data_IF_981660513572
#
_entry.id   IF_981660513572
#
_cell.length_a   1.000
_cell.length_b   1.000
_cell.length_c   1.000
_cell.angle_alpha   90.00
_cell.angle_beta   90.00
_cell.angle_gamma   90.00
#
_symmetry.space_group_name_H-M   'P 1'
#
loop_
_entity.id
_entity.type
_entity.pdbx_description
1 polymer ?
#
# COMPACT_ATOMS: atom_id res chain seq x y z
N UNK A 1 22.33 78.96 56.18
CA UNK A 1 22.61 77.83 56.99
C UNK A 1 21.62 77.44 55.44
N UNK A 2 22.35 76.66 54.33
CA UNK A 2 23.37 75.77 54.31
C UNK A 2 23.06 74.82 55.34
N UNK A 3 23.27 73.13 55.02
CA UNK A 3 22.67 72.57 53.39
C UNK A 3 22.46 71.21 54.11
N UNK A 4 21.24 70.30 54.39
CA UNK A 4 21.16 69.17 54.70
C UNK A 4 19.94 67.94 53.81
N UNK A 5 20.15 68.34 52.56
CA UNK A 5 19.63 67.45 51.41
C UNK A 5 20.40 67.10 50.24
N UNK A 6 21.55 66.62 50.27
CA UNK A 6 22.06 65.52 49.36
C UNK A 6 22.81 64.70 49.70
N UNK A 7 22.66 63.82 50.94
CA UNK A 7 23.48 62.24 50.71
C UNK A 7 22.34 61.22 51.08
N UNK A 8 22.25 60.89 50.04
CA UNK A 8 21.01 59.41 49.71
C UNK A 8 21.15 59.41 48.07
N UNK A 9 21.42 59.61 47.54
CA UNK A 9 21.46 58.68 45.80
C UNK A 9 22.09 59.08 45.25
N UNK A 10 23.46 58.64 44.61
CA UNK A 10 24.46 58.02 44.04
C UNK A 10 24.91 57.37 44.05
N UNK A 11 24.80 56.08 44.34
CA UNK A 11 26.01 54.65 44.38
C UNK A 11 25.05 53.29 44.03
N UNK A 12 24.03 53.58 43.00
CA UNK A 12 23.72 51.95 42.82
C UNK A 12 23.74 51.79 41.19
N UNK A 13 24.21 52.35 40.21
CA UNK A 13 23.76 52.63 38.78
C UNK A 13 24.99 51.37 38.47
N UNK A 14 25.34 50.22 37.93
CA UNK A 14 26.27 49.87 37.64
C UNK A 14 26.62 49.92 36.29
N UNK A 15 27.95 50.68 36.40
CA UNK A 15 28.60 51.33 35.40
C UNK A 15 29.26 49.91 34.52
N UNK A 16 28.22 50.43 33.08
CA UNK A 16 29.06 49.15 32.23
C UNK A 16 30.24 48.38 31.68
N UNK A 17 30.47 50.24 31.73
CA UNK A 17 32.23 50.54 31.26
C UNK A 17 32.91 50.22 32.91
N UNK A 18 32.66 50.56 33.69
CA UNK A 18 32.98 49.79 34.89
C UNK A 18 32.94 47.60 34.91
N UNK A 19 32.11 47.67 34.60
CA UNK A 19 31.79 45.81 34.36
C UNK A 19 32.67 45.55 33.32
N UNK A 20 33.00 46.24 32.06
CA UNK A 20 34.01 45.90 30.85
C UNK A 20 35.00 45.71 31.25
N UNK A 21 35.52 46.83 31.98
CA UNK A 21 36.94 47.09 32.46
C UNK A 21 37.76 45.87 33.31
N UNK A 22 36.77 45.69 34.60
CA UNK A 22 36.61 44.56 35.36
C UNK A 22 36.81 43.18 34.66
N UNK A 23 36.12 42.88 33.54
CA UNK A 23 36.41 41.78 33.02
C UNK A 23 37.68 41.32 32.07
N UNK A 24 38.17 42.67 31.37
CA UNK A 24 39.39 43.10 31.27
C UNK A 24 41.07 42.57 31.73
N UNK A 25 40.67 43.47 33.09
CA UNK A 25 41.02 42.95 34.34
C UNK A 25 41.65 40.95 34.25
N UNK A 26 40.46 40.77 34.45
CA UNK A 26 40.14 39.13 35.03
C UNK A 26 39.83 38.44 33.39
N UNK A 27 40.69 38.76 32.29
CA UNK A 27 40.71 38.03 31.11
C UNK A 27 41.50 36.62 31.03
N UNK A 28 41.95 36.55 32.14
CA UNK A 28 43.06 35.22 32.32
C UNK A 28 41.46 34.10 32.72
N UNK A 29 40.97 34.54 33.85
CA UNK A 29 39.69 33.82 34.31
C UNK A 29 38.86 33.47 33.33
N UNK A 30 38.63 34.17 32.53
CA UNK A 30 37.26 33.99 31.42
C UNK A 30 37.99 32.89 30.74
N UNK A 31 39.51 33.32 30.11
CA UNK A 31 39.92 31.85 29.44
C UNK A 31 40.60 30.58 30.01
N UNK A 32 40.31 30.87 31.68
CA UNK A 32 40.55 29.22 32.33
C UNK A 32 39.26 28.39 32.39
N UNK A 33 38.05 29.60 32.20
CA UNK A 33 36.90 29.05 32.66
C UNK A 33 36.46 28.14 31.41
N UNK A 34 36.70 29.40 30.05
CA UNK A 34 36.01 29.20 28.84
C UNK A 34 36.39 27.61 27.98
N UNK A 35 38.08 27.57 27.74
CA UNK A 35 38.78 26.16 27.58
C UNK A 35 38.29 24.86 27.83
N UNK A 36 37.94 24.75 29.60
CA UNK A 36 37.20 23.14 29.69
C UNK A 36 35.88 23.06 29.03
N UNK A 37 35.34 24.41 29.04
CA UNK A 37 34.24 23.94 28.69
C UNK A 37 33.98 23.66 26.85
N UNK A 38 34.81 24.09 26.72
CA UNK A 38 34.86 24.27 25.20
C UNK A 38 35.79 22.93 24.74
N UNK A 39 36.44 22.66 25.75
CA UNK A 39 36.86 21.31 25.32
C UNK A 39 36.52 20.04 25.37
N UNK A 40 35.43 19.73 26.21
CA UNK A 40 34.42 19.65 26.69
C UNK A 40 33.28 19.29 25.43
N UNK A 41 32.68 20.52 25.20
CA UNK A 41 32.09 20.12 23.75
C UNK A 41 32.78 19.49 22.96
N UNK A 42 33.89 20.14 22.54
CA UNK A 42 35.03 19.44 21.78
C UNK A 42 34.52 17.52 21.62
N UNK A 43 35.16 17.39 23.16
CA UNK A 43 35.01 16.19 23.55
C UNK A 43 33.86 15.38 23.11
N UNK A 44 32.77 15.76 22.90
CA UNK A 44 31.56 15.49 23.30
C UNK A 44 30.79 14.99 21.66
N UNK A 45 31.41 16.04 21.13
CA UNK A 45 31.23 16.02 19.31
C UNK A 45 32.80 14.41 18.71
N UNK A 46 33.30 14.53 19.43
CA UNK A 46 33.84 13.32 18.69
C UNK A 46 33.73 11.96 19.28
N UNK A 47 33.11 11.89 20.67
CA UNK A 47 32.52 10.55 21.04
C UNK A 47 31.48 10.44 20.68
N UNK A 48 30.56 11.03 20.57
CA UNK A 48 29.35 10.63 19.82
C UNK A 48 29.02 10.02 18.05
N UNK A 49 28.38 9.11 18.50
CA UNK A 49 28.13 7.81 16.92
C UNK A 49 27.88 9.13 15.82
N UNK A 50 28.40 9.11 14.87
CA UNK A 50 26.91 10.02 14.08
C UNK A 50 26.05 9.10 13.33
N UNK A 51 25.06 10.17 12.86
CA UNK A 51 23.43 9.43 12.34
C UNK A 51 23.64 10.06 10.93
N UNK A 52 23.01 9.02 10.57
CA UNK A 52 22.97 9.64 8.54
C UNK A 52 21.16 8.95 8.24
N UNK A 53 20.89 9.51 7.74
CA UNK A 53 19.44 9.53 7.28
C UNK A 53 19.31 9.45 5.59
N UNK A 54 18.71 8.33 5.27
CA UNK A 54 18.54 7.97 3.89
C UNK A 54 16.80 7.76 3.79
N UNK A 55 16.52 8.47 2.67
CA UNK A 55 15.03 8.27 2.28
C UNK A 55 14.80 7.65 0.98
N UNK A 56 13.62 7.19 1.33
CA UNK A 56 13.02 6.56 -0.42
C UNK A 56 11.98 6.96 -0.40
N UNK A 57 11.67 7.70 -1.75
CA UNK A 57 10.54 8.16 -2.09
C UNK A 57 9.21 7.18 -3.42
N UNK A 58 8.31 6.82 -2.76
CA UNK A 58 7.40 5.94 -3.27
C UNK A 58 6.01 6.68 -3.36
N UNK A 59 5.72 5.78 -5.18
CA UNK A 59 4.25 6.77 -5.19
C UNK A 59 3.80 5.67 -6.31
N UNK A 60 2.53 5.78 -6.74
CA UNK A 60 1.60 4.67 -7.24
C UNK A 60 2.63 4.12 -8.85
N UNK A 61 2.38 2.84 -9.03
CA UNK A 61 2.76 2.66 -10.54
C UNK A 61 2.32 3.21 -11.73
N UNK A 62 2.97 2.60 -12.61
CA UNK A 62 2.12 3.27 -13.92
C UNK A 62 1.27 2.33 -14.46
N UNK A 63 0.29 2.35 -15.73
CA UNK A 63 -0.65 1.48 -15.74
C UNK A 63 -0.08 0.37 -16.27
N UNK A 64 0.70 0.42 -17.07
CA UNK A 64 1.68 -0.54 -17.81
C UNK A 64 2.75 -1.75 -17.02
N UNK A 65 3.00 -1.00 -15.40
CA UNK A 65 3.66 -1.46 -14.57
C UNK A 65 2.40 -2.77 -13.95
N UNK A 66 1.32 -2.62 -14.26
CA UNK A 66 0.45 -3.44 -13.41
C UNK A 66 -0.72 -4.29 -14.87
N UNK A 67 -0.48 -4.12 -15.72
CA UNK A 67 -0.46 -4.59 -16.84
C UNK A 67 -0.81 -6.18 -16.82
N UNK A 68 -0.42 -6.67 -16.49
CA UNK A 68 -0.55 -8.41 -15.90
C UNK A 68 -1.68 -8.69 -15.17
N UNK A 69 -2.14 -7.86 -13.74
CA UNK A 69 -3.30 -7.83 -13.22
C UNK A 69 -4.06 -8.08 -13.83
N UNK A 70 -4.15 -7.19 -14.96
CA UNK A 70 -5.65 -6.59 -15.78
C UNK A 70 -5.57 -8.07 -16.82
N UNK A 71 -4.51 -9.10 -17.13
CA UNK A 71 -4.64 -10.28 -18.03
C UNK A 71 -5.60 -10.98 -17.70
N UNK A 72 -6.96 -10.50 -18.96
CA UNK A 72 -8.17 -11.55 -18.58
C UNK A 72 -9.36 -10.62 -18.15
N UNK A 73 -9.00 -9.64 -17.39
CA UNK A 73 -9.93 -8.78 -16.95
C UNK A 73 -10.58 -7.69 -18.02
N UNK A 74 -11.59 -7.62 -17.56
CA UNK A 74 -12.73 -6.48 -18.48
C UNK A 74 -13.43 -7.67 -19.48
N UNK A 75 -14.23 -6.78 -20.32
CA UNK A 75 -14.87 -7.62 -21.65
C UNK A 75 -15.88 -8.47 -21.27
N UNK A 76 -15.15 -9.85 -22.19
CA UNK A 76 -15.84 -11.30 -21.69
C UNK A 76 -15.60 -12.25 -20.65
N UNK A 77 -14.72 -11.71 -19.22
CA UNK A 77 -14.47 -12.39 -18.22
C UNK A 77 -15.88 -11.84 -17.35
N UNK A 78 -16.40 -10.18 -17.20
CA UNK A 78 -16.93 -9.43 -16.61
C UNK A 78 -16.05 -8.98 -14.85
N UNK A 79 -14.89 -9.53 -14.87
CA UNK A 79 -13.97 -9.16 -14.07
C UNK A 79 -13.09 -7.98 -14.12
N UNK A 80 -13.54 -6.71 -13.13
CA UNK A 80 -13.48 -5.57 -13.22
C UNK A 80 -11.98 -5.23 -13.76
N UNK A 81 -11.57 -4.05 -14.53
CA UNK A 81 -10.18 -3.85 -14.62
C UNK A 81 -10.11 -3.46 -13.29
N UNK A 82 -8.05 -3.27 -12.77
CA UNK A 82 -7.68 -2.62 -12.22
C UNK A 82 -6.48 -1.66 -12.05
N UNK A 83 -6.84 -0.57 -11.83
CA UNK A 83 -5.83 0.69 -11.65
C UNK A 83 -4.69 0.54 -11.21
N UNK A 84 -4.13 1.73 -11.62
CA UNK A 84 -2.43 1.66 -10.90
C UNK A 84 -3.06 2.19 -9.18
N UNK A 85 -4.24 3.11 -9.18
CA UNK A 85 -4.81 3.28 -7.72
C UNK A 85 -4.70 2.08 -6.70
N UNK A 86 -5.50 1.00 -7.51
CA UNK A 86 -6.14 0.12 -6.50
C UNK A 86 -4.79 -1.13 -6.18
N UNK A 87 -4.03 -1.19 -7.16
CA UNK A 87 -2.66 -1.68 -6.99
C UNK A 87 -1.54 -0.64 -5.36
N UNK A 88 -1.74 0.45 -5.79
CA UNK A 88 -1.32 1.53 -4.95
C UNK A 88 -1.47 1.11 -3.49
N UNK A 89 -3.38 1.43 -3.55
CA UNK A 89 -4.16 1.68 -1.94
C UNK A 89 -3.55 0.16 -1.62
N UNK A 90 -3.57 -1.06 -1.86
CA UNK A 90 -3.04 -2.16 -1.39
C UNK A 90 -1.67 -2.17 -0.70
N UNK A 91 -0.86 -1.32 -1.70
CA UNK A 91 0.73 -1.39 -1.52
C UNK A 91 0.92 -0.34 0.39
N UNK A 92 0.09 0.85 0.26
CA UNK A 92 0.27 1.55 1.04
C UNK A 92 -0.38 1.46 2.51
N UNK A 93 -1.25 0.59 2.17
CA UNK A 93 -2.22 -0.36 3.49
C UNK A 93 -0.47 -1.14 3.80
N UNK A 94 -0.28 -1.53 2.94
CA UNK A 94 0.54 -2.80 3.56
C UNK A 94 1.99 -2.09 4.05
N UNK A 95 2.43 -0.84 3.32
CA UNK A 95 3.37 -0.21 3.75
C UNK A 95 3.24 0.49 5.25
N UNK A 96 2.23 0.62 5.72
CA UNK A 96 2.20 1.32 6.90
C UNK A 96 1.28 0.17 8.27
N UNK A 97 0.89 -1.04 7.75
CA UNK A 97 0.74 -2.23 8.46
C UNK A 97 1.47 -2.27 9.47
N UNK A 98 1.04 -2.61 10.70
CA UNK A 98 2.27 -3.14 12.37
C UNK A 98 2.35 -5.02 11.51
N UNK A 99 1.73 -5.37 10.80
CA UNK A 99 2.31 -6.67 10.53
C UNK A 99 3.65 -6.76 9.50
N UNK A 100 3.83 -5.39 8.63
CA UNK A 100 5.21 -5.02 7.95
C UNK A 100 6.30 -4.81 9.18
N UNK A 101 5.70 -4.16 10.22
CA UNK A 101 6.30 -3.26 10.92
C UNK A 101 6.90 -4.02 12.23
N UNK A 102 6.26 -5.01 12.47
CA UNK A 102 6.80 -6.25 13.30
C UNK A 102 7.75 -7.55 12.91
N UNK A 103 7.54 -7.54 11.52
CA UNK A 103 8.28 -8.22 10.55
C UNK A 103 9.68 -7.84 10.63
N UNK A 104 9.81 -6.29 10.18
CA UNK A 104 11.38 -5.83 9.60
C UNK A 104 11.74 -5.66 11.24
N UNK A 105 11.11 -5.38 12.48
CA UNK A 105 11.47 -5.18 13.66
C UNK A 105 12.15 -6.40 13.99
N UNK A 106 11.49 -7.77 13.58
CA UNK A 106 12.53 -8.80 14.16
C UNK A 106 13.28 -9.21 13.25
N UNK A 107 13.39 -8.61 12.20
CA UNK A 107 14.49 -9.32 10.82
C UNK A 107 15.61 -8.49 10.75
N UNK A 108 15.57 -7.50 10.45
CA UNK A 108 16.18 -6.58 10.50
C UNK A 108 16.90 -5.61 11.45
N UNK A 109 15.75 -5.05 12.56
CA UNK A 109 16.54 -4.44 13.68
C UNK A 109 16.88 -5.01 14.91
N UNK A 110 16.41 -6.23 15.34
CA UNK A 110 16.72 -6.96 16.49
C UNK A 110 18.19 -7.63 16.20
N UNK A 111 18.28 -8.28 15.08
CA UNK A 111 19.79 -8.49 14.83
C UNK A 111 20.96 -7.82 15.08
N UNK A 112 20.76 -6.32 14.69
CA UNK A 112 21.69 -5.39 14.71
C UNK A 112 22.03 -5.46 16.35
N UNK A 113 21.31 -5.74 17.28
CA UNK A 113 21.41 -5.54 18.75
C UNK A 113 22.19 -6.53 19.28
N UNK A 114 23.17 -6.59 20.09
CA UNK A 114 23.67 -7.30 21.23
C UNK A 114 22.90 -8.13 22.00
N UNK A 115 23.06 -9.34 22.38
CA UNK A 115 22.16 -10.26 23.50
C UNK A 115 22.03 -9.65 24.70
N UNK A 116 22.65 -9.15 25.54
CA UNK A 116 22.47 -7.84 26.53
C UNK A 116 21.34 -6.80 26.13
N UNK A 117 21.47 -6.10 24.58
CA UNK A 117 20.46 -5.17 24.32
C UNK A 117 19.03 -5.80 24.30
N UNK A 118 19.08 -6.97 23.58
CA UNK A 118 18.09 -7.60 23.34
C UNK A 118 17.36 -8.23 24.34
N UNK A 119 17.89 -8.67 25.50
CA UNK A 119 17.13 -8.68 26.65
C UNK A 119 16.24 -7.65 27.55
N UNK A 120 16.54 -6.52 26.90
CA UNK A 120 15.57 -5.62 27.74
C UNK A 120 14.52 -5.51 27.51
N UNK A 121 13.47 -4.68 27.57
CA UNK A 121 12.19 -4.15 27.40
C UNK A 121 11.63 -4.36 26.05
N UNK A 122 11.17 -5.36 25.70
CA UNK A 122 10.53 -5.09 23.99
C UNK A 122 9.68 -3.72 23.32
N UNK A 123 9.19 -2.90 24.11
CA UNK A 123 8.43 -1.87 23.82
C UNK A 123 9.46 -0.83 23.80
N UNK A 124 10.51 -0.90 24.78
CA UNK A 124 11.19 0.29 24.84
C UNK A 124 11.91 -0.14 23.34
N UNK A 125 12.82 -1.24 23.12
CA UNK A 125 13.10 -1.66 21.97
C UNK A 125 12.44 -1.41 20.43
N UNK A 126 10.99 -1.44 21.15
CA UNK A 126 10.06 -0.94 19.52
C UNK A 126 9.96 0.26 19.28
N UNK A 127 9.99 0.63 20.19
CA UNK A 127 10.34 2.36 20.29
C UNK A 127 11.27 2.94 19.47
N UNK A 128 12.27 2.82 19.67
CA UNK A 128 13.89 3.03 19.45
C UNK A 128 13.66 2.73 18.13
N UNK A 129 13.67 1.68 17.54
CA UNK A 129 13.09 1.33 16.06
C UNK A 129 11.93 2.21 15.25
N UNK A 130 10.96 2.75 15.69
CA UNK A 130 10.13 3.43 15.36
C UNK A 130 10.49 4.87 15.57
N UNK A 131 11.83 5.04 16.09
CA UNK A 131 12.48 6.65 16.31
C UNK A 131 13.18 6.83 14.73
N UNK A 132 13.84 5.18 14.38
CA UNK A 132 15.16 5.15 13.53
C UNK A 132 14.20 4.95 12.08
N UNK A 133 13.13 4.10 12.34
CA UNK A 133 12.60 4.14 10.70
C UNK A 133 10.43 4.66 10.77
N UNK A 134 10.75 5.81 10.20
CA UNK A 134 9.58 6.50 9.79
C UNK A 134 8.85 6.03 8.52
N UNK A 135 7.32 6.09 8.53
CA UNK A 135 6.61 6.18 7.64
C UNK A 135 5.85 7.71 6.89
N UNK A 136 6.14 8.37 6.15
CA UNK A 136 4.91 9.67 6.02
C UNK A 136 4.39 9.99 4.85
N UNK A 137 3.26 10.66 4.60
CA UNK A 137 3.07 11.68 3.21
C UNK A 137 4.61 12.19 3.16
N UNK A 138 5.02 12.33 1.71
CA UNK A 138 6.52 13.29 1.33
C UNK A 138 5.77 14.64 1.61
N UNK A 139 4.45 14.93 1.12
CA UNK A 139 3.68 16.57 1.18
C UNK A 139 2.36 16.46 1.54
N UNK A 140 2.14 17.39 2.04
CA UNK A 140 0.64 17.68 2.31
C UNK A 140 -0.34 17.73 1.21
N UNK A 141 0.07 18.42 0.04
CA UNK A 141 -0.43 18.36 -1.14
C UNK A 141 0.02 17.26 -2.13
N UNK A 142 0.52 16.27 -1.47
CA UNK A 142 0.78 14.83 -2.35
C UNK A 142 0.83 14.03 -1.86
N UNK A 143 -0.85 13.60 -1.77
CA UNK A 143 -1.35 12.39 -0.71
C UNK A 143 -0.95 10.75 -1.28
N UNK A 144 -0.41 11.10 -2.62
CA UNK A 144 -0.43 9.52 -3.29
C UNK A 144 1.41 9.68 -3.33
N UNK A 145 2.10 10.19 -2.73
CA UNK A 145 3.62 10.01 -2.27
C UNK A 145 4.15 9.80 -0.99
N UNK A 146 4.52 9.06 -0.88
CA UNK A 146 4.79 8.37 0.32
C UNK A 146 6.70 8.65 0.31
N UNK A 147 7.10 8.85 1.74
CA UNK A 147 8.81 8.55 1.89
C UNK A 147 9.06 7.72 3.33
N UNK A 148 10.23 6.79 3.31
CA UNK A 148 10.11 6.12 3.89
C UNK A 148 11.75 6.65 4.21
N UNK A 149 11.94 6.80 5.86
CA UNK A 149 12.82 7.75 6.28
C UNK A 149 13.83 6.46 7.30
N UNK A 150 14.83 6.35 6.96
CA UNK A 150 16.06 5.83 8.24
C UNK A 150 16.92 6.21 8.61
N UNK A 151 17.39 6.21 10.45
CA UNK A 151 18.30 6.79 10.75
C UNK A 151 19.14 6.04 11.43
N UNK A 152 20.64 5.98 10.82
CA UNK A 152 21.44 5.05 11.12
C UNK A 152 22.67 5.24 11.55
N UNK A 153 23.40 5.04 12.27
CA UNK A 153 25.09 4.80 12.39
C UNK A 153 25.96 4.56 10.68
N UNK A 154 25.40 3.68 10.08
CA UNK A 154 26.27 2.98 8.81
C UNK A 154 25.21 3.71 7.71
N UNK A 155 25.58 4.59 6.79
CA UNK A 155 25.16 5.07 5.55
C UNK A 155 24.41 4.01 4.85
N UNK A 156 25.63 2.79 4.81
CA UNK A 156 25.04 1.69 3.43
C UNK A 156 23.81 1.26 4.07
N UNK A 157 23.46 0.90 5.49
CA UNK A 157 22.14 0.37 6.38
C UNK A 157 21.41 0.86 6.25
N UNK A 158 21.39 2.61 6.58
CA UNK A 158 20.29 3.47 6.52
C UNK A 158 19.74 3.25 4.78
N UNK A 159 20.51 3.03 3.81
CA UNK A 159 19.94 2.90 2.17
C UNK A 159 19.28 1.73 2.19
N UNK A 160 20.05 0.76 2.89
CA UNK A 160 19.58 -0.75 2.89
C UNK A 160 17.85 -0.90 3.56
N UNK A 161 17.68 0.09 4.46
CA UNK A 161 16.75 0.10 5.16
C UNK A 161 14.96 0.07 4.42
N UNK A 162 15.64 1.38 3.96
CA UNK A 162 14.62 2.06 2.87
C UNK A 162 14.02 1.23 2.46
N UNK A 163 15.14 0.55 1.35
CA UNK A 163 14.93 -0.12 0.51
C UNK A 163 13.75 -1.77 0.76
N UNK A 164 14.42 -2.28 2.01
CA UNK A 164 14.07 -3.46 1.94
C UNK A 164 12.68 -3.52 3.01
N UNK A 165 12.27 -2.13 3.62
CA UNK A 165 11.26 -2.33 4.19
C UNK A 165 9.89 -2.04 3.20
N UNK A 166 10.64 -0.67 1.82
CA UNK A 166 9.67 -0.72 0.51
C UNK A 166 9.40 -2.25 0.21
N UNK A 167 10.52 -2.87 -0.09
CA UNK A 167 10.11 -4.24 -0.41
C UNK A 167 9.48 -4.56 0.12
N UNK A 168 9.70 -5.21 0.99
CA UNK A 168 9.06 -6.09 2.29
C UNK A 168 6.78 -5.82 2.09
N UNK A 169 7.14 -4.36 2.14
CA UNK A 169 5.63 -4.24 1.83
C UNK A 169 4.99 -4.81 0.46
N UNK A 170 5.90 -4.22 -0.45
CA UNK A 170 5.12 -4.73 -2.02
C UNK A 170 5.53 -5.94 -1.90
N UNK A 171 6.02 -6.85 -1.02
CA UNK A 171 6.09 -8.21 -1.29
C UNK A 171 4.44 -8.75 -0.08
N UNK A 172 4.43 -8.51 0.84
CA UNK A 172 3.08 -8.22 1.26
C UNK A 172 1.80 -7.75 0.28
N UNK A 173 1.87 -6.83 -0.28
CA UNK A 173 0.74 -6.18 -1.03
C UNK A 173 0.15 -7.02 -2.20
N UNK A 174 1.57 -7.51 -3.06
CA UNK A 174 1.64 -8.47 -4.11
C UNK A 174 0.73 -9.59 -3.55
N UNK A 175 1.58 -10.45 -2.62
CA UNK A 175 0.47 -11.93 -2.34
C UNK A 175 -0.97 -11.18 -1.88
N UNK A 176 -1.36 -9.95 -1.10
CA UNK A 176 -2.59 -10.12 -0.81
C UNK A 176 -3.54 -9.75 -2.18
N UNK A 177 -2.78 -8.89 -3.30
CA UNK A 177 -3.22 -8.69 -3.91
C UNK A 177 -3.87 -9.72 -5.23
N UNK A 178 -2.60 -10.85 -5.69
CA UNK A 178 -2.95 -12.23 -6.27
C UNK A 178 -3.65 -12.87 -5.36
N UNK A 179 -3.74 -13.60 -4.19
CA UNK A 179 -4.64 -13.86 -3.35
C UNK A 179 -6.14 -13.54 -3.96
N UNK A 180 -6.08 -12.16 -3.95
CA UNK A 180 -7.83 -11.98 -3.58
C UNK A 180 -8.09 -12.19 -5.58
N UNK A 181 -7.51 -11.49 -6.41
CA UNK A 181 -7.53 -12.04 -7.69
C UNK A 181 -7.78 -13.08 -8.30
N UNK A 182 -6.84 -14.25 -7.52
CA UNK A 182 -7.32 -15.53 -7.47
C UNK A 182 -8.51 -15.86 -7.03
N UNK A 183 -9.26 -15.71 -5.83
CA UNK A 183 -10.31 -15.58 -5.11
C UNK A 183 -11.70 -14.87 -6.56
N UNK A 184 -11.39 -13.95 -7.15
CA UNK A 184 -12.18 -12.84 -8.06
C UNK A 184 -12.68 -13.59 -9.47
N UNK A 185 -12.05 -14.79 -10.22
CA UNK A 185 -11.54 -15.54 -10.74
C UNK A 185 -12.44 -16.58 -10.75
N UNK A 186 -11.82 -17.23 -9.26
CA UNK A 186 -12.81 -18.24 -8.98
C UNK A 186 -14.30 -18.23 -8.61
N UNK A 187 -14.48 -17.51 -7.94
CA UNK A 187 -16.17 -16.96 -8.13
C UNK A 187 -16.98 -16.73 -9.16
N UNK A 188 -16.04 -16.08 -10.22
CA UNK A 188 -16.26 -15.75 -11.71
C UNK A 188 -16.67 -17.25 -12.54
N UNK A 189 -16.06 -17.95 -12.17
CA UNK A 189 -15.69 -19.53 -12.95
C UNK A 189 -17.28 -20.03 -11.92
N UNK A 190 -17.19 -20.29 -11.00
CA UNK A 190 -18.00 -20.90 -10.13
C UNK A 190 -19.63 -20.24 -10.33
N UNK A 191 -19.83 -19.22 -10.84
CA UNK A 191 -20.76 -18.11 -11.11
C UNK A 191 -21.39 -18.56 -12.42
N UNK A 192 -20.36 -18.75 -13.12
CA UNK A 192 -20.62 -19.31 -14.90
C UNK A 192 -20.78 -20.68 -14.97
N UNK A 193 -19.88 -21.42 -14.28
CA UNK A 193 -20.10 -23.31 -14.00
C UNK A 193 -22.04 -23.27 -13.69
N UNK A 194 -22.10 -22.89 -12.61
CA UNK A 194 -23.56 -23.10 -12.14
C UNK A 194 -24.67 -22.55 -13.20
N UNK A 195 -24.59 -21.55 -13.88
CA UNK A 195 -25.09 -20.83 -15.23
C UNK A 195 -25.24 -21.69 -16.42
N UNK A 196 -24.01 -22.37 -16.74
CA UNK A 196 -24.35 -23.94 -17.47
C UNK A 196 -25.26 -24.85 -16.89
N UNK A 197 -24.57 -25.40 -15.98
CA UNK A 197 -25.60 -26.17 -15.60
C UNK A 197 -27.14 -26.38 -14.94
N UNK A 198 -27.35 -24.82 -14.70
CA UNK A 198 -28.72 -25.19 -14.79
C UNK A 198 -29.36 -24.02 -16.48
N UNK A 199 -28.75 -23.75 -17.49
CA UNK A 199 -29.27 -24.00 -18.75
C UNK A 199 -29.34 -25.35 -19.08
N UNK A 200 -28.61 -26.24 -18.54
CA UNK A 200 -28.67 -27.47 -19.30
C UNK A 200 -29.36 -28.48 -18.74
N UNK A 201 -30.14 -28.38 -17.26
CA UNK A 201 -31.03 -28.88 -16.39
C UNK A 201 -32.50 -28.24 -17.26
N UNK A 202 -32.68 -26.61 -17.72
CA UNK A 202 -33.62 -26.28 -18.44
C UNK A 202 -33.88 -26.66 -19.52
N UNK A 203 -32.83 -26.73 -20.30
CA UNK A 203 -32.49 -27.82 -21.61
C UNK A 203 -33.57 -29.19 -21.50
N UNK A 204 -33.23 -29.83 -20.16
CA UNK A 204 -33.78 -31.36 -20.42
C UNK A 204 -35.23 -30.93 -19.89
N UNK A 205 -35.44 -29.79 -19.31
CA UNK A 205 -37.02 -29.93 -19.26
C UNK A 205 -37.94 -29.86 -20.06
N UNK A 206 -37.58 -28.50 -21.12
CA UNK A 206 -37.91 -28.32 -22.35
C UNK A 206 -38.17 -29.23 -23.27
N UNK A 207 -37.25 -30.16 -23.34
CA UNK A 207 -36.92 -31.36 -23.55
C UNK A 207 -38.35 -32.68 -23.43
N UNK A 208 -38.36 -32.64 -22.50
CA UNK A 208 -39.36 -33.43 -21.75
C UNK A 208 -40.83 -32.99 -22.11
N UNK A 209 -40.73 -31.51 -21.99
CA UNK A 209 -42.43 -30.84 -22.35
C UNK A 209 -42.62 -30.52 -23.72
N UNK A 210 -41.53 -30.62 -24.56
CA UNK A 210 -41.57 -30.57 -25.74
C UNK A 210 -42.10 -31.91 -26.52
N UNK A 211 -41.73 -33.31 -25.62
CA UNK A 211 -42.13 -34.57 -25.95
C UNK A 211 -43.69 -34.82 -25.80
N UNK A 212 -43.91 -34.16 -24.50
CA UNK A 212 -45.47 -34.53 -23.83
C UNK A 212 -46.76 -33.15 -24.94
N UNK A 213 -45.85 -32.13 -25.38
CA UNK A 213 -46.90 -31.66 -26.44
C UNK A 213 -47.09 -32.30 -28.03
N UNK A 214 -45.88 -33.11 -28.18
CA UNK A 214 -45.69 -33.69 -29.66
C UNK A 214 -46.81 -35.10 -29.39
N UNK A 215 -46.55 -35.72 -27.98
CA UNK A 215 -47.47 -36.60 -28.12
C UNK A 215 -49.05 -36.81 -28.06
N UNK A 216 -49.34 -35.13 -27.57
CA UNK A 216 -50.89 -34.52 -27.97
C UNK A 216 -51.08 -34.45 -28.95
N UNK A 217 -50.45 -34.17 -29.96
CA UNK A 217 -50.61 -33.64 -31.63
C UNK A 217 -50.47 -34.78 -32.03
N UNK A 218 -49.57 -36.21 -31.86
CA UNK A 218 -49.89 -37.23 -32.28
C UNK A 218 -50.99 -38.09 -31.88
N UNK A 219 -51.71 -38.32 -31.14
CA UNK A 219 -53.30 -38.39 -30.90
C UNK A 219 -54.56 -37.98 -31.98
N UNK A 220 -53.67 -36.69 -31.53
CA UNK A 220 -55.31 -35.85 -32.52
C UNK A 220 -54.70 -36.15 -33.70
N UNK A 221 -53.41 -36.33 -34.56
CA UNK A 221 -53.47 -36.29 -35.91
C UNK A 221 -53.74 -38.01 -35.91
N UNK A 222 -54.03 -38.90 -35.42
CA UNK A 222 -54.01 -40.54 -35.68
C UNK A 222 -55.55 -40.13 -35.32
N UNK A 223 -55.96 -39.74 -34.48
CA UNK A 223 -57.73 -39.90 -34.62
C UNK A 223 -58.56 -39.11 -35.45
N UNK A 224 -57.83 -37.92 -36.72
CA UNK A 224 -58.37 -37.57 -37.71
C UNK A 224 -57.99 -38.41 -39.24
N UNK A 225 -56.81 -39.38 -38.86
CA UNK A 225 -56.52 -40.23 -39.87
C UNK A 225 -55.37 -39.70 -40.74
N UNK A 226 -54.52 -38.51 -39.61
CA UNK A 226 -53.59 -37.83 -41.09
C UNK A 226 -52.30 -38.44 -40.24
N UNK A 227 -51.55 -39.00 -41.21
CA UNK A 227 -50.80 -39.38 -41.70
C UNK A 227 -49.33 -38.73 -41.98
N UNK A 228 -49.37 -37.84 -43.22
CA UNK A 228 -48.65 -36.81 -43.50
C UNK A 228 -49.34 -35.49 -43.52
N UNK A 229 -48.51 -34.42 -44.17
CA UNK A 229 -48.92 -33.12 -43.91
C UNK A 229 -50.04 -32.71 -45.30
N UNK A 230 -50.71 -32.24 -44.92
CA UNK A 230 -51.74 -31.74 -46.30
C UNK A 230 -51.19 -31.07 -47.50
N UNK A 231 -51.29 -31.68 -48.46
CA UNK A 231 -50.97 -30.75 -49.24
C UNK A 231 -51.89 -29.21 -49.96
N UNK A 232 -51.16 -28.45 -48.74
CA UNK A 232 -51.74 -27.14 -48.97
C UNK A 232 -51.43 -26.06 -50.24
N UNK A 233 -52.21 -25.89 -51.29
CA UNK A 233 -52.13 -25.32 -52.81
C UNK A 233 -51.89 -23.18 -52.14
N UNK A 234 -51.14 -22.29 -52.74
CA UNK A 234 -51.98 -21.03 -52.72
C UNK A 234 -50.87 -20.37 -51.76
N UNK A 235 -51.72 -18.82 -51.66
CA UNK A 235 -50.92 -17.81 -50.83
C UNK A 235 -51.20 -17.88 -49.31
N UNK A 236 -51.66 -19.10 -48.69
CA UNK A 236 -52.07 -18.99 -47.08
C UNK A 236 -50.92 -19.98 -46.89
N UNK A 237 -49.74 -20.04 -47.35
CA UNK A 237 -48.44 -20.67 -46.80
C UNK A 237 -47.72 -20.16 -45.41
N UNK A 238 -47.53 -18.94 -45.52
CA UNK A 238 -47.12 -17.98 -44.53
C UNK A 238 -47.81 -18.10 -43.41
N UNK A 239 -48.98 -17.79 -43.23
CA UNK A 239 -49.62 -18.09 -41.77
C UNK A 239 -50.15 -19.05 -41.22
N UNK A 240 -49.93 -20.40 -42.15
CA UNK A 240 -50.42 -21.59 -41.51
C UNK A 240 -48.85 -22.41 -41.41
N UNK A 241 -47.87 -21.84 -42.19
CA UNK A 241 -46.39 -22.27 -41.84
C UNK A 241 -46.00 -21.73 -39.96
N UNK A 242 -46.54 -20.32 -39.68
CA UNK A 242 -46.55 -19.67 -38.50
C UNK A 242 -47.18 -20.27 -37.66
N UNK A 243 -48.62 -20.73 -37.78
CA UNK A 243 -49.24 -21.24 -36.90
C UNK A 243 -48.80 -22.87 -36.85
N UNK A 244 -48.09 -23.74 -37.35
CA UNK A 244 -47.33 -25.18 -37.23
C UNK A 244 -46.53 -25.38 -35.94
N UNK A 245 -45.68 -24.38 -35.32
CA UNK A 245 -44.86 -24.08 -34.65
C UNK A 245 -45.83 -24.54 -32.92
N UNK A 246 -47.04 -24.19 -33.18
CA UNK A 246 -47.82 -24.03 -31.98
C UNK A 246 -49.08 -25.22 -32.03
N UNK A 247 -50.62 -24.21 -32.20
CA UNK A 247 -51.75 -25.22 -31.80
C UNK A 247 -51.95 -26.36 -32.91
N UNK A 248 -51.51 -26.01 -33.93
CA UNK A 248 -51.26 -26.42 -35.49
C UNK A 248 -50.12 -27.32 -35.53
N UNK A 249 -49.57 -28.17 -34.39
CA UNK A 249 -49.12 -29.33 -34.84
C UNK A 249 -48.71 -30.44 -35.15
N UNK A 250 -50.23 -30.79 -34.76
CA UNK A 250 -50.75 -32.30 -35.35
C UNK A 250 -51.30 -31.87 -37.09
N UNK A 251 -50.78 -31.00 -37.46
CA UNK A 251 -50.72 -31.01 -39.14
C UNK A 251 -49.74 -31.49 -40.11
N UNK A 252 -48.86 -31.48 -39.22
CA UNK A 252 -47.37 -32.24 -39.95
C UNK A 252 -47.33 -33.75 -39.88
N UNK A 253 -48.62 -34.21 -39.67
CA UNK A 253 -49.43 -35.67 -39.39
C UNK A 253 -48.17 -36.49 -38.52
N UNK A 254 -48.90 -37.85 -38.36
CA UNK A 254 -48.30 -38.57 -37.40
C UNK A 254 -47.23 -39.57 -37.21
N UNK A 255 -46.66 -39.75 -38.93
CA UNK A 255 -45.65 -40.08 -39.33
C UNK A 255 -44.30 -39.04 -38.44
N UNK A 256 -44.53 -37.97 -39.39
CA UNK A 256 -43.32 -36.85 -38.52
C UNK A 256 -43.28 -36.42 -37.42
N UNK A 257 -44.52 -36.86 -36.58
CA UNK A 257 -44.56 -36.62 -35.23
C UNK A 257 -43.60 -37.89 -34.20
N UNK A 258 -44.25 -39.09 -34.72
CA UNK A 258 -43.24 -40.35 -34.25
C UNK A 258 -42.06 -40.27 -34.56
N UNK A 259 -41.08 -39.80 -35.63
CA UNK A 259 -40.17 -39.55 -35.94
C UNK A 259 -39.44 -38.66 -34.78
N UNK A 260 -40.18 -37.58 -34.54
CA UNK A 260 -39.38 -36.72 -33.97
C UNK A 260 -39.80 -37.15 -32.07
N UNK A 261 -40.58 -37.49 -32.02
CA UNK A 261 -40.93 -37.92 -30.28
C UNK A 261 -39.29 -39.49 -30.62
N UNK A 262 -39.30 -40.06 -31.11
CA UNK A 262 -38.47 -41.45 -30.77
C UNK A 262 -36.87 -40.50 -30.99
N UNK A 263 -36.59 -39.05 -32.01
CA UNK A 263 -35.27 -38.81 -32.18
C UNK A 263 -35.29 -37.80 -30.57
N UNK A 264 -36.34 -37.50 -30.06
CA UNK A 264 -36.05 -36.67 -29.06
C UNK A 264 -35.85 -37.42 -27.68
N UNK A 265 -36.23 -38.32 -27.32
CA UNK A 265 -36.13 -39.94 -26.76
C UNK A 265 -35.21 -40.43 -26.90
N UNK A 266 -34.56 -40.64 -27.82
CA UNK A 266 -33.27 -41.72 -27.92
C UNK A 266 -31.75 -40.65 -28.14
N UNK A 267 -32.31 -38.99 -27.92
CA UNK A 267 -31.44 -38.08 -27.92
C UNK A 267 -30.55 -38.17 -26.19
N UNK A 268 -28.99 -38.15 -26.44
CA UNK A 268 -28.20 -38.60 -25.35
C UNK A 268 -27.75 -36.92 -24.45
N UNK A 269 -27.84 -36.19 -25.39
CA UNK A 269 -27.69 -34.98 -24.76
C UNK A 269 -27.97 -33.79 -25.85
N UNK A 270 -28.47 -32.81 -24.82
CA UNK A 270 -29.13 -31.44 -25.05
C UNK A 270 -28.30 -30.30 -25.67
N UNK A 271 -26.98 -30.42 -25.31
CA UNK A 271 -25.92 -29.30 -25.28
C UNK A 271 -25.99 -29.05 -26.42
N UNK A 272 -25.99 -29.59 -27.49
CA UNK A 272 -25.97 -29.09 -29.17
C UNK A 272 -27.07 -27.96 -29.34
N UNK A 273 -27.86 -28.04 -28.47
CA UNK A 273 -29.08 -27.29 -28.94
C UNK A 273 -29.18 -26.26 -27.69
N UNK A 274 -28.46 -26.01 -27.10
CA UNK A 274 -28.84 -25.09 -25.84
C UNK A 274 -27.73 -23.88 -26.90
N UNK A 275 -28.95 -22.63 -26.55
CA UNK A 275 -28.07 -21.35 -27.39
C UNK A 275 -26.75 -20.75 -26.51
N UNK A 276 -26.19 -20.29 -26.98
CA UNK A 276 -25.05 -19.72 -26.07
C UNK A 276 -23.77 -20.70 -25.35
N UNK A 277 -24.21 -21.65 -25.08
CA UNK A 277 -23.52 -22.90 -24.49
C UNK A 277 -21.91 -23.14 -24.82
N UNK A 278 -21.45 -22.94 -25.71
CA UNK A 278 -20.11 -23.07 -26.26
C UNK A 278 -19.54 -22.22 -25.94
N UNK A 279 -19.72 -20.69 -26.07
CA UNK A 279 -19.26 -19.39 -25.78
C UNK A 279 -18.95 -19.53 -24.23
N UNK A 280 -20.38 -19.99 -23.19
CA UNK A 280 -19.98 -19.71 -21.53
C UNK A 280 -19.13 -21.11 -21.51
N UNK A 281 -18.77 -22.09 -22.16
CA UNK A 281 -17.83 -23.26 -21.71
C UNK A 281 -16.15 -22.85 -22.24
N UNK A 282 -16.59 -22.01 -23.01
CA UNK A 282 -14.86 -21.38 -23.67
C UNK A 282 -14.18 -20.73 -22.43
N UNK A 283 -15.58 -19.62 -22.38
CA UNK A 283 -15.62 -18.53 -20.95
C UNK A 283 -14.94 -19.22 -20.03
N UNK A 284 -15.78 -19.94 -19.62
CA UNK A 284 -14.96 -21.01 -18.21
C UNK A 284 -14.10 -21.58 -17.94
N UNK A 285 -13.28 -22.15 -19.44
CA UNK A 285 -12.20 -23.12 -19.54
C UNK A 285 -11.33 -21.48 -18.93
N UNK A 286 -11.64 -20.42 -19.64
CA UNK A 286 -10.86 -19.73 -19.67
C UNK A 286 -9.86 -19.07 -18.48
N UNK A 287 -11.29 -18.92 -17.72
CA UNK A 287 -11.32 -18.05 -16.23
C UNK A 287 -10.14 -19.20 -15.53
N UNK A 288 -11.02 -20.84 -15.66
CA UNK A 288 -10.39 -21.69 -14.97
C UNK A 288 -8.55 -22.42 -15.14
N UNK A 289 -8.20 -21.87 -16.72
CA UNK A 289 -6.83 -21.95 -17.51
C UNK A 289 -6.29 -20.32 -16.78
N UNK A 290 -6.70 -19.23 -16.50
CA UNK A 290 -6.30 -17.70 -16.24
C UNK A 290 -5.36 -18.00 -14.40
N UNK A 291 -3.93 -17.73 -15.23
CA UNK A 291 -2.74 -17.86 -14.67
C UNK A 291 -2.00 -16.31 -14.34
N UNK A 292 -1.96 -15.62 -13.62
CA UNK A 292 -1.40 -14.38 -13.32
C UNK A 292 -0.21 -14.60 -13.14
N UNK A 293 0.69 -13.90 -13.41
CA UNK A 293 2.54 -14.48 -13.41
C UNK A 293 3.26 -13.15 -12.14
N UNK A 294 3.17 -13.59 -11.06
CA UNK A 294 3.42 -12.57 -9.92
C UNK A 294 4.85 -11.72 -10.08
N UNK A 295 5.40 -12.05 -11.01
CA UNK A 295 7.26 -11.31 -11.10
C UNK A 295 6.88 -9.98 -11.82
N UNK A 296 6.08 -9.49 -12.70
CA UNK A 296 5.93 -8.72 -13.49
C UNK A 296 5.00 -7.74 -12.79
N UNK A 297 4.48 -7.92 -11.85
CA UNK A 297 3.57 -6.71 -11.10
C UNK A 297 3.80 -5.78 -9.72
N UNK A 298 4.62 -4.41 -10.71
CA UNK A 298 4.82 -3.40 -9.82
C UNK A 298 3.49 -2.86 -8.31
N UNK A 299 3.91 -2.87 -7.02
CA UNK A 299 3.00 -2.69 -6.26
C UNK A 299 3.38 -1.15 -6.27
N UNK A 300 4.39 -0.49 -6.12
CA UNK A 300 4.89 0.97 -6.48
C UNK A 300 6.26 1.55 -7.47
N UNK A 301 5.79 2.56 -7.58
CA UNK A 301 6.72 3.39 -8.36
C UNK A 301 7.97 3.33 -7.44
N UNK A 302 9.65 3.58 -7.49
CA UNK A 302 10.55 4.33 -6.92
C UNK A 302 10.90 5.93 -7.14
N UNK A 303 10.49 6.72 -6.76
CA UNK A 303 10.64 8.37 -7.56
C UNK A 303 12.37 8.82 -7.48
N UNK A 304 13.19 8.44 -7.74
CA UNK A 304 14.73 8.81 -7.68
C UNK A 304 15.35 7.81 -6.95
N UNK A 305 16.90 7.24 -7.24
CA UNK A 305 17.57 6.35 -6.57
C UNK A 305 17.54 6.60 -4.60
N UNK A 306 18.00 5.36 -4.40
CA UNK A 306 18.00 5.59 -2.71
C UNK A 306 19.48 6.04 -2.53
N UNK A 307 19.46 7.43 -2.42
CA UNK A 307 20.91 7.84 -2.37
C UNK A 307 21.62 7.38 -0.93
N UNK A 308 23.01 6.69 -1.42
CA UNK A 308 23.28 6.51 0.14
C UNK A 308 24.13 7.91 0.90
N UNK A 309 23.84 8.54 2.12
CA UNK A 309 23.88 9.66 2.57
C UNK A 309 25.40 9.88 2.68
N UNK A 310 25.77 10.77 2.35
CA UNK A 310 27.43 11.56 2.32
C UNK A 310 27.75 11.68 3.98
N UNK A 311 26.70 12.51 4.24
CA UNK A 311 27.15 13.69 5.54
C UNK A 311 25.87 13.42 6.52
N UNK A 312 26.56 13.37 7.87
CA UNK A 312 25.62 12.91 8.91
C UNK A 312 24.48 13.83 9.19
N UNK A 313 23.69 13.66 9.44
CA UNK A 313 22.72 14.68 10.36
C UNK A 313 22.49 14.85 11.30
N UNK A 314 23.37 14.03 12.31
CA UNK A 314 23.47 14.12 13.85
C UNK A 314 24.96 13.92 14.33
N UNK A 315 26.03 14.23 15.30
CA UNK A 315 25.47 15.61 15.96
C UNK A 315 25.50 16.47 15.03
N UNK A 316 24.80 17.52 15.23
CA UNK A 316 25.13 19.17 14.75
C UNK A 316 26.35 19.85 15.26
N UNK A 317 27.41 19.39 14.78
CA UNK A 317 28.93 19.78 15.38
C UNK A 317 28.88 21.02 15.39
N UNK A 318 28.23 22.41 14.41
CA UNK A 318 28.68 23.84 14.72
C UNK A 318 28.16 24.06 15.73
N UNK A 319 26.53 23.69 16.07
CA UNK A 319 25.83 24.44 16.41
C UNK A 319 26.08 23.72 18.74
N UNK A 320 26.82 22.77 18.45
CA UNK A 320 27.20 22.21 19.80
C UNK A 320 28.43 23.13 20.27
N UNK A 321 29.52 23.34 19.06
CA UNK A 321 30.93 23.76 19.33
C UNK A 321 30.35 25.56 19.59
N UNK A 322 29.40 25.98 19.13
CA UNK A 322 28.90 27.19 19.30
C UNK A 322 28.22 27.75 20.72
N UNK A 323 27.82 26.31 20.91
CA UNK A 323 26.57 25.75 22.13
C UNK A 323 28.41 26.88 23.25
N UNK A 324 28.55 25.77 23.24
CA UNK A 324 29.84 25.05 24.43
C UNK A 324 30.89 26.29 24.34
N UNK A 325 30.81 27.73 23.21
CA UNK A 325 31.80 28.52 23.29
C UNK A 325 31.29 29.79 23.65
N UNK A 326 29.60 29.96 23.61
CA UNK A 326 29.23 30.66 24.57
C UNK A 326 28.77 30.55 25.57
N UNK A 327 28.17 29.46 26.32
CA UNK A 327 28.67 29.00 27.40
C UNK A 327 29.70 28.76 28.03
N UNK A 328 30.83 28.37 27.35
CA UNK A 328 32.20 28.77 28.58
C UNK A 328 32.62 30.26 28.30
N UNK A 329 32.22 31.14 27.70
CA UNK A 329 32.55 32.26 27.81
C UNK A 329 31.91 33.35 28.46
N UNK A 330 30.12 32.76 28.41
CA UNK A 330 29.36 33.83 29.60
C UNK A 330 29.70 33.43 30.84
N UNK A 331 29.66 31.83 31.38
CA UNK A 331 30.60 31.31 32.89
C UNK A 331 31.76 32.05 32.74
N UNK A 332 32.88 32.19 32.38
CA UNK A 332 33.97 32.61 32.44
C UNK A 332 33.81 34.39 32.99
N UNK A 333 32.75 34.82 31.94
CA UNK A 333 32.87 36.49 31.93
C UNK A 333 31.80 36.84 33.83
N UNK A 334 31.11 35.47 33.78
CA UNK A 334 30.41 35.49 35.43
C UNK A 334 31.28 35.41 36.29
N UNK A 335 32.39 34.55 36.54
CA UNK A 335 33.48 34.38 37.60
C UNK A 335 34.53 35.23 37.50
N UNK A 336 34.77 36.27 36.40
CA UNK A 336 35.43 37.22 36.05
C UNK A 336 35.26 38.26 36.72
N UNK A 337 33.59 38.73 37.17
CA UNK A 337 32.95 39.55 37.37
C UNK A 337 33.24 39.54 39.05
N UNK A 338 32.70 38.11 39.72
CA UNK A 338 32.54 37.80 40.93
C UNK A 338 34.40 38.12 41.44
N UNK A 339 34.76 37.64 40.63
CA UNK A 339 36.63 37.50 40.95
C UNK A 339 36.58 39.49 41.18
N UNK A 340 36.43 40.09 40.72
CA UNK A 340 36.91 41.09 40.17
C UNK A 340 36.17 42.35 41.55
N UNK A 341 35.38 42.43 41.54
CA UNK A 341 34.51 42.52 42.95
C UNK A 341 35.31 42.05 43.92
N UNK A 342 35.40 40.54 44.18
CA UNK A 342 35.35 40.30 45.44
C UNK A 342 37.45 40.85 45.88
N UNK A 343 38.00 41.12 44.64
CA UNK A 343 39.47 41.83 45.14
C UNK A 343 39.07 43.32 45.76
N UNK A 344 38.62 43.78 45.33
CA UNK A 344 38.01 45.35 45.23
C UNK A 344 37.05 45.10 46.37
N UNK A 345 36.61 44.45 46.97
CA UNK A 345 36.01 44.47 48.73
C UNK A 345 37.06 44.00 49.47
N UNK A 346 37.95 43.05 49.06
CA UNK A 346 39.47 42.44 50.26
C UNK A 346 40.46 43.59 49.69
N UNK A 347 40.51 44.52 49.28
CA UNK A 347 41.13 45.44 49.45
C UNK A 347 42.85 45.55 48.44
N UNK A 348 42.86 44.48 47.62
CA UNK A 348 43.77 43.55 46.86
C UNK A 348 43.97 43.95 45.25
N UNK A 349 43.90 45.31 45.13
CA UNK A 349 43.47 45.32 43.58
C UNK A 349 44.50 46.86 43.51
#
# INVERSE_FOLDING_TARGET
MRSERERLSGSDEIDLVEVVQGVWRQKLWVVLIALPVIALGLGYVMLVSPVYEAKLYVQPPSQNEIAQLNYGRGGDTGLPPLSAKDAYDVYLKALQSEAVRNKFFRTEFLPMLTEEERAGSRDALYSQFNSMLKVAQAAKDMPNRYVITANLEDPRGAATWVSRYAEMASQRAKAEMLKGTQSDISIMADNLERRIQADQASAGKERVDRIAQLKEALRIAKSIGLEKPPIISGTLSSEVSAGMGGSLTYMRGAKALEAEIANLEARSSNDPFIKGLREKQERLNFLRSLKIDPSSVAMYQQDGGVEQPDKPIKPRKAVIMLLSTLMGLGLGVLVAIGRDLWLRRTGQV
#
